data_IF_335307227797
#
_entry.id   IF_335307227797
#
_cell.length_a   1.000
_cell.length_b   1.000
_cell.length_c   1.000
_cell.angle_alpha   90.00
_cell.angle_beta   90.00
_cell.angle_gamma   90.00
#
_symmetry.space_group_name_H-M   'P 1'
#
loop_
_entity.id
_entity.type
_entity.pdbx_description
1 polymer ?
#
# COMPACT_ATOMS: atom_id res chain seq x y z
N UNK A 1 -44.81 -47.52 35.60
CA UNK A 1 -43.79 -46.77 36.81
C UNK A 1 -42.14 -47.10 36.43
N UNK A 2 -42.11 -47.55 35.37
CA UNK A 2 -40.77 -47.83 34.88
C UNK A 2 -39.63 -47.15 33.99
N UNK A 3 -40.93 -47.25 32.87
CA UNK A 3 -40.37 -46.27 31.63
C UNK A 3 -40.07 -44.75 31.26
N UNK A 4 -40.54 -43.92 32.43
CA UNK A 4 -41.15 -42.85 32.43
C UNK A 4 -39.26 -42.68 33.13
N UNK A 5 -39.51 -42.98 34.61
CA UNK A 5 -38.15 -42.77 35.02
C UNK A 5 -37.01 -43.40 34.62
N UNK A 6 -37.17 -44.23 33.83
CA UNK A 6 -35.93 -44.35 32.76
C UNK A 6 -35.06 -43.86 31.73
N UNK A 7 -36.80 -42.49 31.36
CA UNK A 7 -36.55 -41.85 30.30
C UNK A 7 -36.04 -40.00 31.10
N UNK A 8 -36.31 -40.56 32.32
CA UNK A 8 -36.43 -38.81 32.77
C UNK A 8 -34.18 -38.81 33.27
N UNK A 9 -33.91 -40.15 33.59
CA UNK A 9 -32.87 -40.05 34.18
C UNK A 9 -31.53 -40.21 32.75
N UNK A 10 -32.39 -40.85 31.73
CA UNK A 10 -31.50 -40.82 30.08
C UNK A 10 -31.65 -38.99 29.89
N UNK A 11 -32.56 -38.52 29.99
CA UNK A 11 -32.67 -36.58 29.87
C UNK A 11 -31.05 -36.53 30.67
N UNK A 12 -31.58 -36.42 31.92
CA UNK A 12 -30.49 -36.08 32.99
C UNK A 12 -28.76 -36.49 32.85
N UNK A 13 -28.70 -37.55 32.47
CA UNK A 13 -27.43 -37.89 31.61
C UNK A 13 -27.12 -37.54 30.26
N UNK A 14 -28.06 -37.19 29.20
CA UNK A 14 -27.74 -35.99 28.30
C UNK A 14 -27.52 -34.66 28.39
N UNK A 15 -27.94 -34.41 29.49
CA UNK A 15 -28.10 -33.15 29.87
C UNK A 15 -26.67 -32.68 30.58
N UNK A 16 -26.23 -33.32 31.58
CA UNK A 16 -25.02 -33.60 32.00
C UNK A 16 -23.78 -33.84 31.34
N UNK A 17 -23.90 -34.77 30.45
CA UNK A 17 -22.38 -34.57 29.24
C UNK A 17 -22.55 -33.49 28.18
N UNK A 18 -23.54 -32.67 27.88
CA UNK A 18 -23.73 -31.35 27.06
C UNK A 18 -23.32 -30.74 28.08
N UNK A 19 -23.19 -30.30 29.41
CA UNK A 19 -22.41 -29.32 29.56
C UNK A 19 -20.95 -29.65 30.14
N UNK A 20 -20.75 -30.87 30.51
CA UNK A 20 -19.11 -30.74 29.95
C UNK A 20 -18.37 -30.88 28.91
N UNK A 21 -18.91 -30.93 27.94
CA UNK A 21 -18.41 -30.42 26.25
C UNK A 21 -18.23 -29.10 26.61
N UNK A 22 -18.63 -28.19 26.61
CA UNK A 22 -18.55 -26.72 27.00
C UNK A 22 -17.42 -26.26 27.58
N UNK A 23 -17.35 -26.98 28.29
CA UNK A 23 -15.59 -26.87 29.77
C UNK A 23 -14.54 -26.98 29.21
N UNK A 24 -14.27 -27.66 27.96
CA UNK A 24 -12.55 -27.68 27.78
C UNK A 24 -12.63 -27.37 26.33
N UNK A 25 -12.42 -25.99 26.26
CA UNK A 25 -11.75 -25.36 25.20
C UNK A 25 -10.64 -25.85 24.81
N UNK A 26 -10.04 -26.51 24.05
CA UNK A 26 -8.69 -27.03 23.90
C UNK A 26 -7.14 -25.92 24.15
N UNK A 27 -6.47 -26.48 25.18
CA UNK A 27 -5.37 -24.98 25.51
C UNK A 27 -4.98 -24.37 24.21
N UNK A 28 -4.98 -24.91 22.88
CA UNK A 28 -4.52 -24.21 21.54
C UNK A 28 -6.17 -23.33 21.31
N UNK A 29 -7.24 -23.83 21.63
CA UNK A 29 -8.47 -22.76 21.21
C UNK A 29 -9.07 -21.60 22.14
N UNK A 30 -8.12 -21.88 23.56
CA UNK A 30 -8.31 -20.76 25.14
C UNK A 30 -6.84 -19.95 24.82
N UNK A 31 -5.64 -20.25 24.05
CA UNK A 31 -4.59 -19.45 23.54
C UNK A 31 -5.30 -18.90 22.43
N UNK A 32 -5.78 -19.11 21.19
CA UNK A 32 -6.12 -18.28 20.05
C UNK A 32 -7.06 -17.47 20.11
N UNK A 33 -8.23 -17.68 21.28
CA UNK A 33 -9.22 -16.47 21.77
C UNK A 33 -8.66 -15.42 22.73
N UNK A 34 -7.54 -15.71 23.82
CA UNK A 34 -6.96 -14.53 23.87
C UNK A 34 -5.86 -14.22 23.56
N UNK A 35 -5.49 -14.77 22.34
CA UNK A 35 -4.58 -13.78 21.36
C UNK A 35 -5.45 -12.97 20.84
N UNK A 36 -7.01 -13.21 19.99
CA UNK A 36 -7.43 -12.46 19.48
C UNK A 36 -8.78 -11.47 20.73
N UNK A 37 -8.42 -11.80 21.51
CA UNK A 37 -8.91 -10.69 22.99
C UNK A 37 -7.91 -9.72 22.81
N UNK A 38 -6.59 -10.01 22.85
CA UNK A 38 -5.33 -9.14 22.99
C UNK A 38 -5.39 -8.16 22.09
N UNK A 39 -5.63 -8.80 21.21
CA UNK A 39 -5.31 -8.11 19.81
C UNK A 39 -6.44 -7.04 19.48
N UNK A 40 -7.35 -7.68 20.35
CA UNK A 40 -8.79 -6.55 20.06
C UNK A 40 -8.59 -5.04 20.71
N UNK A 41 -7.66 -5.56 21.61
CA UNK A 41 -7.83 -4.67 23.41
C UNK A 41 -6.66 -3.43 22.62
N UNK A 42 -5.75 -4.17 21.87
CA UNK A 42 -4.55 -3.39 21.25
C UNK A 42 -4.84 -2.09 20.03
N UNK A 43 -5.82 -2.94 18.93
CA UNK A 43 -6.89 -2.16 18.42
C UNK A 43 -7.60 -1.17 18.35
N UNK A 44 -8.25 -0.98 19.57
CA UNK A 44 -9.26 -0.29 20.34
C UNK A 44 -7.99 0.86 20.59
N UNK A 45 -7.02 1.13 21.43
CA UNK A 45 -6.24 1.71 21.75
C UNK A 45 -5.31 2.23 20.50
N UNK A 46 -5.04 1.27 19.51
CA UNK A 46 -4.57 1.60 18.53
C UNK A 46 -5.65 3.01 17.87
N UNK A 47 -6.78 2.55 17.80
CA UNK A 47 -7.63 4.07 17.17
C UNK A 47 -7.82 5.43 17.74
N UNK A 48 -7.58 5.27 19.12
CA UNK A 48 -7.49 6.79 19.83
C UNK A 48 -5.66 7.54 20.17
N UNK A 49 -4.95 6.40 19.56
CA UNK A 49 -3.81 6.85 19.14
C UNK A 49 -3.77 7.44 17.76
N UNK A 50 -4.54 6.62 16.98
CA UNK A 50 -4.52 6.71 15.35
C UNK A 50 -5.17 8.35 15.54
N UNK A 51 -6.19 8.51 15.67
CA UNK A 51 -6.81 9.86 16.10
C UNK A 51 -5.69 11.29 16.62
N UNK A 52 -5.28 10.73 17.75
CA UNK A 52 -4.49 12.05 18.22
C UNK A 52 -3.00 11.79 17.10
N UNK A 53 -2.83 10.97 16.95
CA UNK A 53 -1.49 11.04 15.66
C UNK A 53 -2.10 11.90 14.24
N UNK A 54 -3.35 11.88 13.97
CA UNK A 54 -4.20 12.66 12.89
C UNK A 54 -3.99 14.31 13.12
N UNK A 55 -4.44 14.42 14.42
CA UNK A 55 -4.48 15.70 15.21
C UNK A 55 -2.90 16.23 15.32
N UNK A 56 -2.18 15.59 15.77
CA UNK A 56 -0.82 16.27 15.38
C UNK A 56 -0.47 16.11 13.83
N UNK A 57 -0.79 15.67 13.09
CA UNK A 57 -0.10 15.98 11.65
C UNK A 57 -1.21 16.75 10.90
N UNK A 58 -2.32 17.07 11.18
CA UNK A 58 -2.89 18.59 10.95
C UNK A 58 -2.41 19.50 11.32
N UNK A 59 -1.78 19.67 12.73
CA UNK A 59 -1.24 20.47 13.32
C UNK A 59 0.22 20.69 12.64
N UNK A 60 0.78 20.22 12.30
CA UNK A 60 2.15 19.89 11.71
C UNK A 60 1.83 20.73 10.43
N UNK A 61 1.04 20.25 9.39
CA UNK A 61 0.56 21.48 7.97
C UNK A 61 0.47 22.12 8.84
N UNK A 62 -0.32 22.98 9.50
CA UNK A 62 -0.79 24.32 9.93
C UNK A 62 0.42 25.06 10.53
N UNK A 63 1.65 24.31 10.67
CA UNK A 63 3.22 25.33 11.28
C UNK A 63 3.29 25.34 9.51
N UNK A 64 3.74 26.69 9.48
CA UNK A 64 4.33 27.52 7.83
C UNK A 64 5.35 26.56 7.64
N UNK A 65 5.41 25.89 6.84
CA UNK A 65 6.80 25.28 6.16
C UNK A 65 7.34 26.75 5.80
N UNK A 66 8.47 26.42 4.70
CA UNK A 66 9.64 27.02 3.99
C UNK A 66 8.88 28.65 3.40
N UNK A 67 7.42 28.11 3.55
CA UNK A 67 6.09 29.27 2.77
C UNK A 67 6.65 30.80 3.06
N UNK A 68 7.37 30.85 4.57
CA UNK A 68 7.36 32.64 5.32
C UNK A 68 8.79 32.53 4.69
N UNK A 69 10.08 32.21 4.66
CA UNK A 69 11.29 32.61 4.59
C UNK A 69 11.70 32.88 3.03
N UNK A 70 11.84 34.24 2.96
CA UNK A 70 11.84 34.68 1.72
C UNK A 70 13.79 35.02 1.72
N UNK A 71 14.26 34.37 1.19
CA UNK A 71 15.68 35.01 0.72
C UNK A 71 16.81 34.87 1.63
N UNK A 72 16.55 34.29 3.50
CA UNK A 72 18.06 34.52 4.34
C UNK A 72 17.57 33.05 4.58
N UNK A 73 18.59 31.99 3.98
CA UNK A 73 18.77 31.02 4.72
C UNK A 73 19.92 31.35 5.88
N UNK A 74 19.51 31.53 6.68
CA UNK A 74 20.18 31.70 8.28
C UNK A 74 20.44 30.23 9.07
N UNK A 75 21.19 29.59 9.64
CA UNK A 75 21.22 28.34 10.04
C UNK A 75 20.15 28.19 11.26
N UNK A 76 19.53 29.12 11.71
CA UNK A 76 18.04 28.64 12.23
C UNK A 76 17.07 28.19 11.44
N UNK A 77 16.84 28.66 10.33
CA UNK A 77 15.86 28.41 9.34
C UNK A 77 16.37 26.45 9.36
N UNK A 78 17.31 26.58 8.49
CA UNK A 78 17.79 24.57 8.39
C UNK A 78 17.42 23.92 9.46
N UNK A 79 17.66 24.51 10.78
CA UNK A 79 17.51 24.02 12.10
C UNK A 79 16.27 23.70 12.38
N UNK A 80 15.25 24.52 12.15
CA UNK A 80 13.97 24.60 12.83
C UNK A 80 13.35 23.49 10.61
N UNK A 81 13.42 23.85 10.21
CA UNK A 81 13.28 23.01 9.05
C UNK A 81 13.51 21.21 9.19
N UNK A 82 14.41 21.06 10.03
CA UNK A 82 15.15 19.52 10.44
C UNK A 82 13.79 19.39 11.16
N UNK A 83 14.34 19.90 12.53
CA UNK A 83 13.22 19.66 13.32
C UNK A 83 12.03 19.36 12.85
N UNK A 84 11.36 19.98 11.83
CA UNK A 84 9.85 19.93 11.52
C UNK A 84 10.24 18.99 11.17
N UNK A 85 10.75 18.63 9.90
CA UNK A 85 11.16 17.48 9.35
C UNK A 85 11.21 16.32 10.01
N UNK A 86 11.85 15.89 10.87
CA UNK A 86 12.13 14.91 11.76
C UNK A 86 10.60 14.58 12.63
N UNK A 87 10.58 15.61 13.23
CA UNK A 87 9.02 15.45 13.74
C UNK A 87 7.87 14.94 12.55
N UNK A 88 7.42 15.46 12.06
CA UNK A 88 6.65 14.95 10.82
C UNK A 88 6.71 13.45 10.17
N UNK A 89 8.68 12.93 10.04
CA UNK A 89 8.67 11.51 10.04
C UNK A 89 8.21 11.08 10.87
N UNK A 90 8.18 11.70 12.04
CA UNK A 90 8.57 9.87 13.32
C UNK A 90 6.71 10.07 12.90
N UNK A 91 5.85 11.10 13.26
CA UNK A 91 4.23 10.92 13.61
C UNK A 91 3.94 10.15 12.08
N UNK A 92 4.38 10.53 10.80
CA UNK A 92 4.06 9.52 9.91
C UNK A 92 4.76 7.78 9.82
N UNK A 93 5.45 7.17 10.52
CA UNK A 93 6.01 6.44 11.15
C UNK A 93 5.31 5.63 12.14
N UNK A 94 4.67 6.36 13.02
CA UNK A 94 4.13 5.86 14.06
C UNK A 94 2.73 5.31 13.69
N UNK A 95 2.07 6.80 12.51
CA UNK A 95 0.96 6.45 11.65
C UNK A 95 0.87 5.00 10.87
N UNK A 96 2.18 4.65 9.92
CA UNK A 96 2.08 3.77 9.63
C UNK A 96 1.93 2.50 10.29
N UNK A 97 2.74 2.35 11.81
CA UNK A 97 2.88 1.34 12.41
C UNK A 97 1.66 1.04 12.66
N UNK A 98 0.52 2.29 13.11
CA UNK A 98 -0.61 2.44 14.08
C UNK A 98 -1.68 1.37 12.77
N UNK A 99 -1.71 1.63 11.58
CA UNK A 99 -2.48 1.66 10.44
C UNK A 99 -2.17 0.25 10.27
N UNK A 100 -0.98 -0.24 10.26
CA UNK A 100 -0.45 -1.48 9.70
C UNK A 100 -1.20 -2.74 10.76
N UNK A 101 -1.35 -2.29 12.34
CA UNK A 101 -1.73 -2.99 13.25
C UNK A 101 -3.28 -3.29 13.09
N UNK A 102 -4.06 -1.91 12.42
CA UNK A 102 -5.39 -1.73 12.46
C UNK A 102 -6.20 -2.71 11.01
N UNK A 103 -5.25 -2.57 10.25
CA UNK A 103 -5.09 -3.72 8.90
C UNK A 103 -5.60 -4.69 9.36
N UNK A 104 -4.79 -5.32 10.40
CA UNK A 104 -4.93 -7.18 10.71
C UNK A 104 -5.63 -7.14 12.00
N UNK A 105 -6.62 -5.85 12.10
CA UNK A 105 -7.58 -6.41 13.36
C UNK A 105 -9.14 -5.56 12.63
N UNK A 106 -10.23 -6.41 12.71
CA UNK A 106 -11.02 -5.99 11.89
C UNK A 106 -12.02 -5.09 13.24
N UNK A 107 -11.83 -4.03 13.80
CA UNK A 107 -12.12 -2.92 14.68
C UNK A 107 -12.83 -2.06 14.53
N UNK A 108 -14.27 -2.08 14.81
CA UNK A 108 -15.45 -1.30 14.66
C UNK A 108 -14.92 0.39 14.50
N UNK A 109 -15.34 1.03 13.39
CA UNK A 109 -14.94 2.73 13.35
C UNK A 109 -13.72 3.05 13.15
N UNK A 110 -12.64 1.46 12.89
CA UNK A 110 -11.21 1.83 12.29
C UNK A 110 -11.21 2.68 11.36
N UNK A 111 -12.41 2.50 10.40
CA UNK A 111 -12.11 2.80 8.71
C UNK A 111 -12.64 4.37 8.71
N UNK A 112 -13.19 4.52 9.88
CA UNK A 112 -13.57 6.42 9.76
C UNK A 112 -12.37 7.38 10.40
N UNK A 113 -11.76 6.25 11.29
CA UNK A 113 -10.38 7.33 11.60
C UNK A 113 -9.29 7.08 10.51
N UNK A 114 -9.17 5.95 10.26
CA UNK A 114 -8.03 5.35 8.90
C UNK A 114 -8.44 6.57 7.45
N UNK A 115 -9.82 6.67 7.34
CA UNK A 115 -10.18 7.70 6.35
C UNK A 115 -9.84 8.89 6.36
N UNK A 116 -10.18 9.10 7.66
CA UNK A 116 -9.40 10.55 8.24
C UNK A 116 -8.49 10.93 8.15
N UNK A 117 -7.42 9.77 8.65
CA UNK A 117 -6.14 10.13 8.44
C UNK A 117 -5.80 10.23 7.10
N UNK A 118 -6.11 8.88 6.02
CA UNK A 118 -5.63 9.05 4.57
C UNK A 118 -5.91 10.45 3.97
N UNK A 119 -7.04 11.50 4.58
CA UNK A 119 -6.81 12.85 3.82
C UNK A 119 -6.15 13.62 4.33
N UNK A 120 -5.91 13.44 5.51
CA UNK A 120 -4.88 14.43 6.25
C UNK A 120 -3.11 14.15 5.47
N UNK A 121 -2.94 12.78 5.50
CA UNK A 121 -1.39 12.20 4.88
C UNK A 121 -1.54 12.87 3.66
N UNK A 122 -2.82 12.69 2.70
CA UNK A 122 -2.92 13.16 1.27
C UNK A 122 -2.57 14.61 1.19
N UNK A 123 -3.16 15.00 2.16
CA UNK A 123 -2.92 16.72 2.41
C UNK A 123 -1.51 17.26 2.31
N UNK A 124 -0.87 16.47 3.20
CA UNK A 124 0.61 16.50 3.55
C UNK A 124 1.30 16.59 2.46
N UNK A 125 1.04 15.22 1.55
CA UNK A 125 1.91 14.67 0.19
C UNK A 125 1.97 15.93 -0.46
N UNK A 126 0.73 16.28 -0.95
CA UNK A 126 0.61 17.67 -1.48
C UNK A 126 1.65 19.26 -1.00
N UNK A 127 1.89 19.24 -0.22
CA UNK A 127 2.58 20.09 0.70
C UNK A 127 3.96 20.19 0.90
N UNK A 128 4.05 18.64 0.45
CA UNK A 128 5.88 18.41 1.05
C UNK A 128 6.29 17.86 -0.23
N UNK A 129 5.43 17.30 -1.52
CA UNK A 129 5.81 17.55 -2.60
C UNK A 129 6.29 19.12 -3.13
N UNK A 130 5.26 19.77 -3.24
CA UNK A 130 5.69 21.32 -3.04
C UNK A 130 7.05 21.96 -2.60
N UNK A 131 7.27 21.39 -1.46
CA UNK A 131 8.47 21.46 -0.57
C UNK A 131 9.85 21.07 -0.65
N UNK A 132 9.97 19.74 -1.41
CA UNK A 132 10.98 19.01 -2.00
C UNK A 132 11.43 20.01 -2.97
N UNK A 133 10.04 19.83 -4.17
CA UNK A 133 10.93 20.87 -5.70
C UNK A 133 11.56 21.94 -5.06
N UNK A 134 10.58 23.35 -4.00
CA UNK A 134 11.44 24.37 -3.73
C UNK A 134 12.90 24.09 -3.08
N UNK A 135 13.10 23.09 -1.94
CA UNK A 135 14.39 23.22 -1.49
C UNK A 135 15.47 22.21 -1.80
N UNK A 136 15.67 21.64 -3.43
CA UNK A 136 16.56 21.43 -4.01
C UNK A 136 17.93 20.85 -3.42
N UNK A 137 18.27 21.17 -2.74
CA UNK A 137 19.44 20.87 -2.06
C UNK A 137 19.74 20.22 -1.18
N UNK A 138 18.28 20.59 -0.31
CA UNK A 138 17.99 20.29 0.75
C UNK A 138 17.56 19.15 0.66
N UNK A 139 16.50 18.45 -0.31
CA UNK A 139 15.49 17.37 -0.47
C UNK A 139 15.80 15.91 -0.17
N UNK A 140 17.17 15.85 0.50
CA UNK A 140 17.15 14.94 1.26
C UNK A 140 17.19 14.92 3.14
N UNK A 141 17.12 15.82 3.83
CA UNK A 141 15.76 16.19 4.56
C UNK A 141 14.65 15.92 4.48
N UNK A 142 14.20 16.24 3.31
CA UNK A 142 12.59 16.00 3.08
C UNK A 142 12.67 14.33 2.77
N UNK A 143 13.36 13.75 2.04
CA UNK A 143 12.97 12.35 1.48
C UNK A 143 12.79 11.51 2.43
N UNK A 144 13.36 11.26 3.64
CA UNK A 144 13.17 10.55 4.65
C UNK A 144 11.92 10.61 5.18
N UNK A 145 11.24 12.15 5.41
CA UNK A 145 9.94 12.35 5.62
C UNK A 145 8.85 11.91 4.65
N UNK A 146 8.99 12.25 3.43
CA UNK A 146 8.23 11.86 2.27
C UNK A 146 7.67 10.07 1.96
N UNK A 147 9.03 9.46 2.56
CA UNK A 147 9.31 7.73 2.49
C UNK A 147 8.33 7.43 3.92
N UNK A 148 8.27 7.52 4.50
CA UNK A 148 7.62 7.79 5.82
C UNK A 148 5.90 8.07 5.53
N UNK A 149 5.86 8.79 4.71
CA UNK A 149 4.38 9.51 4.45
C UNK A 149 3.62 8.56 3.65
N UNK A 150 4.40 8.27 2.35
CA UNK A 150 4.27 6.65 1.28
C UNK A 150 3.80 5.89 2.15
N UNK A 151 4.63 5.32 3.19
CA UNK A 151 4.46 4.27 3.92
C UNK A 151 3.68 3.94 4.97
N UNK A 152 2.55 5.28 5.19
CA UNK A 152 1.95 5.58 6.18
C UNK A 152 0.42 5.22 5.22
N UNK A 153 0.34 6.40 3.82
CA UNK A 153 -0.16 5.93 2.98
C UNK A 153 -0.67 4.72 2.58
N UNK A 154 0.52 3.99 2.07
CA UNK A 154 0.33 2.26 1.62
C UNK A 154 0.13 1.73 2.78
N UNK A 155 0.01 1.71 4.11
CA UNK A 155 -0.91 0.97 5.32
C UNK A 155 -2.05 1.51 5.25
N UNK A 156 -2.51 2.73 5.05
CA UNK A 156 -4.22 3.41 5.86
C UNK A 156 -5.17 2.74 4.26
N UNK A 157 -4.20 2.33 3.00
CA UNK A 157 -5.35 2.38 1.53
C UNK A 157 -5.60 0.95 1.97
N UNK A 158 -4.78 0.19 2.24
CA UNK A 158 -5.28 -1.40 2.69
C UNK A 158 -7.12 -1.65 3.04
N UNK A 159 -7.25 -0.52 4.09
CA UNK A 159 -8.97 -0.70 3.86
C UNK A 159 -9.67 -0.75 2.79
N UNK A 160 -10.66 -1.07 2.43
CA UNK A 160 -11.45 -0.91 1.28
C UNK A 160 -12.28 0.12 1.34
N UNK A 161 -12.88 0.74 2.15
CA UNK A 161 -13.36 1.74 2.54
C UNK A 161 -12.47 2.82 2.41
N UNK A 162 -11.57 3.11 2.50
CA UNK A 162 -10.59 4.20 2.42
C UNK A 162 -10.00 3.99 1.06
N UNK A 163 -9.92 3.03 0.23
CA UNK A 163 -9.53 3.02 -0.99
C UNK A 163 -11.04 3.26 -1.52
N UNK A 164 -12.37 2.87 -1.63
CA UNK A 164 -13.63 3.61 -2.37
C UNK A 164 -13.71 4.91 -2.39
N UNK A 165 -13.20 5.59 -1.05
CA UNK A 165 -13.43 7.09 -1.03
C UNK A 165 -12.70 8.11 -1.57
N UNK A 166 -11.59 7.19 -2.53
CA UNK A 166 -10.38 8.00 -3.14
C UNK A 166 -10.97 8.66 -4.48
N UNK A 167 -11.11 9.79 -4.89
CA UNK A 167 -10.91 10.52 -6.08
C UNK A 167 -10.04 10.60 -6.82
N UNK A 168 -10.33 11.16 -8.34
CA UNK A 168 -9.20 11.27 -9.15
C UNK A 168 -8.08 12.00 -8.95
N UNK A 169 -8.26 13.21 -7.75
CA UNK A 169 -7.18 14.26 -7.44
C UNK A 169 -6.21 13.35 -6.40
N UNK A 170 -6.50 12.70 -5.53
CA UNK A 170 -6.02 11.50 -4.66
C UNK A 170 -4.85 10.59 -5.87
N UNK A 171 -5.60 10.31 -6.84
CA UNK A 171 -4.73 9.57 -7.88
C UNK A 171 -3.96 9.98 -8.86
N UNK A 172 -3.96 11.26 -9.29
CA UNK A 172 -3.37 12.30 -9.31
C UNK A 172 -1.73 12.40 -8.59
N UNK A 173 -2.15 12.39 -7.28
CA UNK A 173 -1.22 13.22 -6.63
C UNK A 173 0.26 12.08 -6.33
N UNK A 174 -0.88 10.89 -6.19
CA UNK A 174 0.39 9.65 -6.22
C UNK A 174 0.64 9.54 -7.12
N UNK A 175 0.08 9.44 -8.66
CA UNK A 175 0.99 9.39 -9.50
C UNK A 175 2.05 10.20 -9.81
N UNK A 176 1.98 11.71 -9.65
CA UNK A 176 3.09 12.76 -9.47
C UNK A 176 3.71 12.43 -8.82
N UNK A 177 3.94 11.43 -7.89
CA UNK A 177 5.07 11.56 -6.76
C UNK A 177 5.83 10.10 -6.94
N UNK A 178 4.93 9.38 -7.63
CA UNK A 178 5.50 8.00 -8.63
C UNK A 178 6.27 8.04 -9.51
N UNK A 179 5.98 8.89 -10.10
CA UNK A 179 6.73 9.27 -11.68
C UNK A 179 7.34 10.22 -11.30
N UNK A 180 7.48 11.62 -10.73
CA UNK A 180 8.93 12.17 -10.07
C UNK A 180 10.24 11.82 -9.93
N UNK A 181 11.37 11.92 -10.51
CA UNK A 181 12.77 12.12 -9.82
C UNK A 181 12.91 11.99 -8.89
N UNK A 182 12.31 12.96 -7.91
CA UNK A 182 12.24 13.56 -6.76
C UNK A 182 12.35 12.67 -5.44
N UNK A 183 11.31 11.84 -5.76
CA UNK A 183 10.98 11.12 -4.35
C UNK A 183 12.22 9.77 -4.62
N UNK A 184 12.67 9.50 -3.21
CA UNK A 184 13.76 8.06 -3.54
C UNK A 184 12.65 6.84 -3.82
N UNK A 185 13.46 5.85 -4.19
CA UNK A 185 12.67 4.40 -4.48
C UNK A 185 11.54 3.72 -3.96
N UNK A 186 12.03 4.00 -2.36
CA UNK A 186 11.07 3.58 -1.44
C UNK A 186 9.44 4.20 -1.98
N UNK A 187 9.61 5.86 -1.80
CA UNK A 187 8.55 6.51 -2.00
C UNK A 187 7.78 6.41 -3.18
N UNK A 188 8.06 6.11 -3.94
CA UNK A 188 8.06 5.85 -5.80
C UNK A 188 7.16 4.57 -6.24
N UNK A 189 7.89 3.69 -4.99
CA UNK A 189 7.05 2.19 -5.31
C UNK A 189 5.85 1.68 -4.46
N UNK A 190 5.98 2.55 -3.07
CA UNK A 190 4.88 2.90 -1.83
C UNK A 190 3.55 3.62 -2.73
N UNK A 191 3.59 3.95 -3.39
CA UNK A 191 2.97 5.42 -4.10
C UNK A 191 1.83 4.60 -5.22
N UNK A 192 2.87 3.74 -5.84
CA UNK A 192 2.85 2.41 -6.94
C UNK A 192 1.70 1.55 -6.39
N UNK A 193 1.84 1.09 -5.17
CA UNK A 193 1.19 -0.20 -4.63
C UNK A 193 -0.01 1.35 -3.97
N UNK A 194 0.16 1.91 -3.66
CA UNK A 194 -0.96 2.78 -3.11
C UNK A 194 -2.40 2.79 -3.97
N UNK A 195 -1.41 3.01 -5.20
CA UNK A 195 -2.67 3.01 -6.68
C UNK A 195 -3.06 2.19 -6.94
N UNK A 196 -2.53 0.63 -6.74
CA UNK A 196 -2.89 -0.39 -7.24
C UNK A 196 -4.54 -1.03 -6.03
N UNK A 197 -3.90 -0.53 -5.17
CA UNK A 197 -5.13 -0.80 -3.71
C UNK A 197 -6.53 0.35 -4.20
N UNK A 198 -6.04 1.64 -4.61
CA UNK A 198 -7.13 2.11 -4.81
C UNK A 198 -7.99 1.69 -6.19
N UNK A 199 -7.18 1.47 -7.12
CA UNK A 199 -7.94 0.44 -8.27
C UNK A 199 -8.70 -0.47 -8.38
N UNK A 200 -8.12 -1.59 -7.71
CA UNK A 200 -9.22 -2.61 -7.44
C UNK A 200 -10.20 -2.48 -6.50
N UNK A 201 -10.09 -0.99 -5.69
CA UNK A 201 -11.54 -0.72 -5.25
C UNK A 201 -12.00 0.11 -6.31
N UNK A 202 -12.49 0.45 -7.10
CA UNK A 202 -13.22 1.78 -8.16
C UNK A 202 -13.84 0.55 -9.24
N UNK A 203 -14.91 0.57 -9.79
CA UNK A 203 -15.62 0.16 -10.92
C UNK A 203 -14.49 0.30 -12.23
N UNK A 204 -14.51 -0.78 -13.10
CA UNK A 204 -13.60 -0.79 -14.16
C UNK A 204 -13.06 0.45 -15.36
N UNK A 205 -14.31 1.14 -15.26
CA UNK A 205 -13.78 2.33 -16.16
C UNK A 205 -13.07 3.46 -15.71
N UNK A 206 -12.36 3.45 -14.27
CA UNK A 206 -11.74 4.38 -13.89
C UNK A 206 -10.29 4.29 -14.12
N UNK A 207 -9.92 3.05 -14.00
CA UNK A 207 -8.74 2.91 -14.30
C UNK A 207 -7.79 2.94 -15.41
N UNK A 208 -8.17 3.49 -16.39
CA UNK A 208 -7.47 4.12 -17.57
C UNK A 208 -6.36 5.09 -17.17
N UNK A 209 -6.38 6.17 -16.44
CA UNK A 209 -5.31 6.92 -15.86
C UNK A 209 -3.89 6.59 -15.14
N UNK A 210 -4.85 5.90 -14.25
CA UNK A 210 -4.12 4.31 -13.37
C UNK A 210 -3.18 3.66 -14.56
N UNK A 211 -3.68 3.31 -15.51
CA UNK A 211 -2.73 2.79 -16.05
C UNK A 211 -1.78 3.24 -16.84
N UNK A 212 -2.00 4.51 -17.84
CA UNK A 212 -1.31 5.08 -18.31
C UNK A 212 -0.09 6.14 -17.10
N UNK A 213 -0.23 5.85 -15.80
CA UNK A 213 0.59 6.34 -15.26
C UNK A 213 1.52 5.21 -15.07
N UNK A 214 1.31 3.99 -14.94
CA UNK A 214 1.93 2.85 -14.55
C UNK A 214 2.79 2.89 -15.72
N UNK A 215 2.26 2.80 -16.95
CA UNK A 215 3.00 2.79 -18.28
C UNK A 215 4.16 3.43 -18.00
N UNK A 216 4.14 4.78 -17.78
CA UNK A 216 5.15 5.45 -17.36
C UNK A 216 6.02 5.31 -16.37
N UNK A 217 5.50 4.63 -15.45
CA UNK A 217 6.53 4.31 -13.97
C UNK A 217 7.76 2.81 -14.86
N UNK A 218 7.17 1.99 -15.60
CA UNK A 218 7.83 1.40 -16.47
C UNK A 218 9.29 1.32 -16.95
N UNK A 219 9.19 3.48 -17.37
CA UNK A 219 10.18 3.56 -18.01
C UNK A 219 11.66 4.29 -16.81
N UNK A 220 10.69 3.90 -15.48
CA UNK A 220 12.07 4.49 -14.22
C UNK A 220 13.19 3.81 -14.53
N UNK A 221 14.44 4.68 -14.00
CA UNK A 221 15.62 4.32 -13.48
C UNK A 221 15.65 3.13 -12.58
N UNK A 222 14.94 2.93 -11.89
CA UNK A 222 15.37 2.45 -10.87
C UNK A 222 14.45 1.28 -11.00
N UNK A 223 15.24 -0.36 -10.88
CA UNK A 223 14.48 -1.42 -11.80
C UNK A 223 13.56 -1.88 -10.40
N UNK A 224 13.44 -1.67 -8.96
CA UNK A 224 12.35 -1.92 -7.80
C UNK A 224 10.89 -1.15 -8.58
N UNK A 225 11.27 0.29 -8.84
CA UNK A 225 9.92 0.98 -8.99
C UNK A 225 9.11 0.45 -10.39
N UNK A 226 10.29 0.03 -11.81
CA UNK A 226 9.77 -0.41 -12.53
C UNK A 226 9.23 -1.87 -12.16
N UNK A 227 9.65 -2.95 -12.03
CA UNK A 227 9.02 -4.40 -11.22
C UNK A 227 7.87 -3.86 -10.35
N UNK A 228 7.75 -3.10 -9.45
CA UNK A 228 6.57 -2.71 -9.01
C UNK A 228 5.51 -2.67 -10.06
N UNK A 229 6.02 -1.53 -10.37
CA UNK A 229 4.90 -0.75 -11.63
C UNK A 229 4.79 -2.23 -12.49
N UNK A 230 5.18 -3.16 -13.08
CA UNK A 230 4.64 -4.37 -13.83
C UNK A 230 3.38 -5.51 -12.85
N UNK A 231 4.19 -5.55 -11.54
CA UNK A 231 3.08 -5.76 -10.75
C UNK A 231 1.79 -5.17 -10.38
N UNK A 232 1.90 -4.23 -10.08
CA UNK A 232 0.64 -3.80 -10.47
C UNK A 232 -0.58 -3.76 -11.60
N UNK A 233 0.21 -3.59 -12.88
CA UNK A 233 -0.36 -3.98 -14.12
C UNK A 233 -1.07 -5.15 -14.20
N UNK A 234 -0.09 -5.82 -13.63
CA UNK A 234 -0.82 -7.70 -13.50
C UNK A 234 -2.26 -7.80 -13.22
N UNK A 235 -2.12 -7.32 -11.75
CA UNK A 235 -3.07 -7.20 -10.63
C UNK A 235 -4.11 -6.63 -11.51
N UNK A 236 -4.43 -5.45 -12.11
CA UNK A 236 -5.14 -4.45 -12.58
C UNK A 236 -6.04 -5.36 -13.57
N UNK A 237 -4.72 -6.07 -14.51
CA UNK A 237 -5.51 -6.41 -16.27
C UNK A 237 -5.70 -7.86 -15.93
N UNK A 238 -5.27 -8.38 -14.53
CA UNK A 238 -5.44 -9.52 -14.37
C UNK A 238 -6.90 -10.07 -14.71
N UNK A 239 -7.59 -9.72 -14.04
CA UNK A 239 -9.71 -10.40 -14.48
C UNK A 239 -9.70 -9.95 -15.55
N UNK A 240 -10.39 -10.88 -16.32
CA UNK A 240 -11.38 -11.16 -17.51
C UNK A 240 -12.65 -10.42 -17.57
N UNK A 241 -13.00 -10.12 -16.70
CA UNK A 241 -14.73 -9.84 -16.74
C UNK A 241 -14.77 -8.48 -16.63
N UNK A 242 -14.04 -7.45 -16.88
CA UNK A 242 -13.89 -5.62 -17.04
C UNK A 242 -14.57 -5.32 -18.99
N UNK A 243 -16.04 -5.30 -18.84
CA UNK A 243 -16.40 -5.07 -20.17
C UNK A 243 -16.22 -3.87 -20.73
N UNK A 244 -15.63 -2.80 -20.33
CA UNK A 244 -15.57 -1.38 -19.90
C UNK A 244 -14.52 -0.83 -20.61
N UNK A 245 -13.33 -1.56 -20.20
CA UNK A 245 -12.17 -1.28 -21.05
C UNK A 245 -12.00 -1.43 -22.77
N UNK A 246 -11.68 -0.85 -23.79
CA UNK A 246 -11.69 -1.13 -25.22
C UNK A 246 -10.01 -2.39 -24.99
N UNK A 247 -10.70 -3.40 -24.69
CA UNK A 247 -9.57 -4.30 -24.17
C UNK A 247 -8.88 -4.69 -24.94
N UNK A 248 -8.98 -4.43 -26.10
CA UNK A 248 -8.52 -4.70 -27.67
C UNK A 248 -6.95 -3.92 -27.35
N UNK A 249 -7.20 -2.34 -27.45
CA UNK A 249 -6.43 -1.06 -27.29
C UNK A 249 -5.39 -1.17 -26.47
N UNK A 250 -6.23 -1.47 -24.99
CA UNK A 250 -5.49 -1.09 -23.49
C UNK A 250 -4.37 -3.00 -23.71
N UNK A 251 -4.94 -3.87 -24.27
CA UNK A 251 -4.11 -4.93 -23.84
C UNK A 251 -2.99 -4.91 -24.92
N UNK A 252 -2.96 -4.58 -25.82
CA UNK A 252 -2.00 -4.03 -26.64
C UNK A 252 -0.82 -3.27 -26.44
N UNK A 253 -1.46 -1.89 -26.14
CA UNK A 253 -0.40 -1.12 -25.38
C UNK A 253 0.25 -1.53 -24.12
N UNK A 254 -0.62 -1.87 -23.47
CA UNK A 254 0.00 -2.25 -22.50
C UNK A 254 0.99 -3.82 -22.42
N UNK A 255 0.75 -4.40 -22.71
CA UNK A 255 1.58 -5.46 -23.58
C UNK A 255 3.09 -5.40 -24.50
N UNK A 256 2.93 -4.19 -25.42
CA UNK A 256 4.00 -4.04 -25.91
C UNK A 256 4.94 -3.24 -24.85
N UNK A 257 4.42 -2.56 -23.98
CA UNK A 257 5.12 -1.51 -22.96
C UNK A 257 5.33 -2.61 -22.13
N UNK A 258 4.68 -3.79 -21.33
CA UNK A 258 5.21 -4.62 -20.58
C UNK A 258 6.74 -5.56 -21.09
N UNK A 259 6.31 -5.94 -22.42
CA UNK A 259 7.53 -6.30 -23.17
C UNK A 259 8.82 -6.02 -23.09
N UNK A 260 8.68 -4.57 -23.55
CA UNK A 260 9.87 -3.50 -23.23
C UNK A 260 10.28 -3.64 -21.80
N UNK A 261 9.46 -3.22 -20.93
CA UNK A 261 10.07 -3.08 -19.70
C UNK A 261 10.86 -4.57 -19.66
N UNK A 262 10.26 -5.68 -19.79
CA UNK A 262 10.62 -7.10 -18.92
C UNK A 262 11.67 -6.99 -19.77
N UNK A 263 12.07 -6.84 -20.75
CA UNK A 263 13.61 -6.74 -21.33
C UNK A 263 14.56 -6.32 -20.77
N UNK A 264 14.18 -4.99 -20.76
CA UNK A 264 15.75 -4.05 -20.18
C UNK A 264 15.81 -4.64 -18.45
N UNK A 265 14.74 -4.83 -17.88
CA UNK A 265 14.72 -5.22 -16.57
C UNK A 265 15.72 -6.94 -16.45
N UNK A 266 15.62 -7.86 -17.68
CA UNK A 266 15.74 -8.98 -17.59
C UNK A 266 17.68 -8.68 -18.13
N UNK A 267 17.53 -7.45 -18.81
CA UNK A 267 19.26 -7.35 -18.89
C UNK A 267 20.36 -6.62 -17.92
N UNK A 268 19.26 -5.57 -16.84
CA UNK A 268 19.89 -5.25 -15.68
C UNK A 268 20.46 -6.44 -15.00
N UNK A 269 19.03 -7.39 -14.39
CA UNK A 269 19.21 -8.65 -13.45
C UNK A 269 20.38 -9.57 -13.68
N UNK A 270 20.55 -9.74 -15.53
CA UNK A 270 21.88 -10.54 -15.70
C UNK A 270 23.00 -10.09 -15.17
N UNK A 271 23.36 -8.46 -15.37
CA UNK A 271 24.58 -7.49 -15.13
C UNK A 271 24.69 -7.64 -13.61
N UNK A 272 23.47 -7.21 -12.95
CA UNK A 272 24.11 -7.24 -11.16
C UNK A 272 24.40 -8.91 -11.36
N UNK A 273 23.69 -10.01 -12.05
CA UNK A 273 24.72 -11.26 -11.66
C UNK A 273 25.90 -11.59 -11.83
N UNK A 274 26.69 -10.56 -12.56
CA UNK A 274 28.38 -10.51 -13.04
C UNK A 274 29.03 -9.73 -11.67
N UNK A 275 29.79 -10.17 -10.86
CA UNK A 275 30.48 -9.51 -9.54
C UNK A 275 31.30 -8.23 -10.09
N UNK A 276 30.88 -7.52 -10.99
CA UNK A 276 31.75 -6.16 -11.39
C UNK A 276 30.78 -5.12 -11.13
N UNK A 277 29.36 -5.33 -11.31
CA UNK A 277 28.51 -3.98 -11.24
C UNK A 277 27.49 -3.75 -10.40
N UNK A 278 27.73 -3.41 -9.35
CA UNK A 278 26.76 -2.98 -8.28
C UNK A 278 26.61 -1.12 -8.42
N UNK A 279 26.68 -1.05 -9.44
CA UNK A 279 25.85 0.12 -10.30
C UNK A 279 24.62 0.27 -10.17
N UNK A 280 24.21 -0.58 -10.59
CA UNK A 280 22.53 -1.08 -10.77
C UNK A 280 21.57 -0.66 -9.89
N UNK A 281 22.79 -0.91 -8.40
CA UNK A 281 21.74 -0.58 -6.87
C UNK A 281 20.79 -2.22 -6.63
N UNK A 282 20.87 -3.21 -7.83
CA UNK A 282 20.14 -4.43 -7.33
C UNK A 282 20.87 -5.18 -6.56
N UNK A 283 20.15 -5.52 -5.47
CA UNK A 283 20.91 -6.65 -4.24
C UNK A 283 20.28 -7.83 -4.67
N UNK A 284 20.41 -9.25 -4.03
CA UNK A 284 20.34 -10.48 -4.15
C UNK A 284 18.36 -10.78 -4.19
N UNK A 285 18.11 -9.91 -3.06
CA UNK A 285 16.51 -10.14 -3.15
C UNK A 285 15.69 -9.37 -3.87
N UNK A 286 16.33 -8.33 -3.80
CA UNK A 286 15.62 -7.59 -5.59
C UNK A 286 15.61 -8.16 -7.17
N UNK A 287 16.81 -8.61 -7.07
CA UNK A 287 17.09 -9.49 -8.20
C UNK A 287 16.53 -10.84 -8.31
N UNK A 288 15.95 -11.29 -6.52
CA UNK A 288 14.98 -12.50 -7.20
C UNK A 288 13.81 -11.73 -7.11
N UNK A 289 13.38 -10.84 -6.41
CA UNK A 289 11.63 -10.40 -6.80
C UNK A 289 11.58 -10.11 -8.13
N UNK A 290 12.63 -9.55 -9.07
CA UNK A 290 12.29 -9.32 -10.39
C UNK A 290 12.52 -10.39 -10.87
N UNK A 291 12.72 -11.12 -11.04
CA UNK A 291 12.68 -12.79 -11.67
C UNK A 291 11.75 -13.21 -11.40
N UNK A 292 10.99 -13.31 -10.38
CA UNK A 292 9.41 -14.21 -9.90
C UNK A 292 8.40 -12.92 -10.96
N UNK A 293 9.06 -11.50 -11.17
CA UNK A 293 7.98 -10.54 -11.67
C UNK A 293 7.97 -10.73 -12.99
N UNK A 294 9.39 -11.28 -14.31
CA UNK A 294 9.40 -11.29 -14.77
C UNK A 294 8.80 -12.70 -15.43
N UNK A 295 8.62 -13.51 -14.59
CA UNK A 295 7.96 -15.06 -15.18
C UNK A 295 6.61 -14.49 -15.18
N UNK A 296 6.11 -13.92 -14.02
CA UNK A 296 4.67 -13.71 -14.03
C UNK A 296 3.89 -13.22 -15.29
N UNK A 297 4.91 -11.76 -15.05
CA UNK A 297 4.87 -10.90 -16.40
C UNK A 297 4.91 -12.13 -18.08
N UNK A 298 5.38 -12.87 -18.37
CA UNK A 298 5.52 -13.63 -18.86
C UNK A 298 4.34 -14.59 -19.41
N UNK A 299 4.20 -15.44 -18.34
CA UNK A 299 2.69 -15.48 -17.92
C UNK A 299 1.40 -15.41 -18.30
N UNK A 300 1.36 -13.89 -17.99
CA UNK A 300 0.38 -12.95 -18.45
C UNK A 300 0.22 -12.31 -19.80
N UNK A 301 1.42 -12.23 -20.65
CA UNK A 301 1.05 -12.14 -21.63
C UNK A 301 0.31 -13.15 -22.52
N UNK A 302 1.22 -14.13 -22.51
CA UNK A 302 0.78 -15.70 -23.31
C UNK A 302 -0.63 -15.96 -22.69
N UNK A 303 -1.03 -15.39 -21.41
CA UNK A 303 -2.58 -15.37 -20.86
C UNK A 303 -3.54 -14.44 -21.86
N UNK A 304 -2.98 -13.17 -21.90
CA UNK A 304 -3.94 -12.37 -22.64
C UNK A 304 -3.80 -12.57 -24.31
N UNK A 305 -2.76 -13.08 -24.73
CA UNK A 305 -2.92 -13.21 -26.03
C UNK A 305 -3.87 -14.56 -26.82
N UNK A 306 -3.67 -15.70 -25.69
CA UNK A 306 -4.74 -16.38 -25.68
C UNK A 306 -6.25 -16.44 -26.22
N UNK A 307 -6.58 -15.00 -25.05
CA UNK A 307 -8.23 -14.85 -25.24
C UNK A 307 -8.10 -14.27 -26.28
N UNK A 308 -7.04 -13.39 -27.09
CA UNK A 308 -7.40 -12.46 -28.10
C UNK A 308 -8.11 -13.38 -29.21
N UNK A 309 -7.31 -13.85 -28.95
CA UNK A 309 -7.10 -15.45 -29.75
C UNK A 309 -8.53 -16.04 -30.05
N UNK A 310 -8.90 -16.48 -29.36
CA UNK A 310 -9.79 -17.37 -28.86
C UNK A 310 -11.52 -16.83 -28.58
N UNK A 311 -11.70 -15.50 -28.42
CA UNK A 311 -12.63 -14.35 -28.95
C UNK A 311 -13.21 -13.83 -30.31
N UNK A 312 -11.92 -14.26 -30.92
CA UNK A 312 -11.85 -13.83 -32.79
C UNK A 312 -12.64 -14.85 -33.82
N UNK A 313 -13.45 -15.83 -32.95
CA UNK A 313 -14.04 -17.20 -33.51
C UNK A 313 -15.56 -16.85 -33.38
#
# INVERSE_FOLDING_TARGET
>A
GSDEEEAERQMEAMATTGAASAASASPEVSRAKASADRVFAEAIVGQEALATLTALLQSLLALPGSHGITNTTTEATEALLGDTCELRQATCQAIASVASLLSRAPCPGASAHLSATWSALLGMAKAGLEELLRLGQLADLAQDWVDSLCAALEATSKEPQVAAGADGTHAQLLLLLATSNSPGILARTLCIRTLASLASAKPPGATLTEADALLKALEDGAPAVASEALNVLMDLFGEDDRPDLDQFYVTQLVEKKMIEASTLLKRRVKRAGTAADEEDGIDRELAAHIREILLNTSRFIKYKRGMLQSGSG
#
